data_IF_593834413852
#
_entry.id   IF_593834413852
#
_cell.length_a   1.000
_cell.length_b   1.000
_cell.length_c   1.000
_cell.angle_alpha   90.00
_cell.angle_beta   90.00
_cell.angle_gamma   90.00
#
_symmetry.space_group_name_H-M   'P 1'
#
loop_
_entity.id
_entity.type
_entity.pdbx_description
1 polymer ?
#
# COMPACT_ATOMS: atom_id res chain seq x y z
N UNK A 1 -11.79 -28.23 8.34
CA UNK A 1 -10.81 -27.91 8.25
C UNK A 1 -10.38 -27.36 9.49
N UNK A 2 -9.34 -27.25 10.59
CA UNK A 2 -8.98 -26.75 12.11
C UNK A 2 -8.25 -25.55 11.54
N UNK A 3 -8.36 -24.55 11.12
CA UNK A 3 -7.54 -22.70 11.22
C UNK A 3 -7.26 -22.12 12.65
N UNK A 4 -6.43 -21.38 12.34
CA UNK A 4 -6.29 -20.23 13.15
C UNK A 4 -6.23 -18.50 12.50
N UNK A 5 -7.06 -18.17 13.12
CA UNK A 5 -6.16 -16.73 13.16
C UNK A 5 -7.10 -15.38 13.58
N UNK A 6 -5.73 -14.35 13.19
CA UNK A 6 -6.20 -12.92 14.24
C UNK A 6 -7.68 -12.40 13.91
N UNK A 7 -8.68 -12.46 14.45
CA UNK A 7 -10.55 -12.21 13.99
C UNK A 7 -10.76 -10.80 15.05
N UNK A 8 -11.36 -10.32 14.36
CA UNK A 8 -11.86 -8.87 14.56
C UNK A 8 -13.19 -8.94 15.44
N UNK A 9 -13.85 -9.03 16.51
CA UNK A 9 -14.43 -9.13 17.55
C UNK A 9 -15.46 -7.70 17.53
N UNK A 10 -14.84 -7.03 17.68
CA UNK A 10 -15.18 -5.60 17.90
C UNK A 10 -14.65 -4.76 17.87
N UNK A 11 -14.85 -3.64 18.32
CA UNK A 11 -13.49 -2.02 18.90
C UNK A 11 -12.74 -2.96 19.76
N UNK A 12 -11.04 -2.51 19.44
CA UNK A 12 -9.98 -3.14 20.89
C UNK A 12 -10.48 -4.73 20.68
N UNK A 13 -10.88 -5.18 19.95
CA UNK A 13 -11.15 -6.56 20.80
C UNK A 13 -10.85 -7.56 19.21
N UNK A 14 -9.40 -8.02 19.34
CA UNK A 14 -8.96 -8.60 18.29
C UNK A 14 -8.57 -10.21 19.25
N UNK A 15 -8.81 -10.91 18.78
CA UNK A 15 -8.04 -12.69 19.24
C UNK A 15 -7.88 -13.54 18.55
N UNK A 16 -6.85 -14.53 18.71
CA UNK A 16 -6.38 -15.27 18.50
C UNK A 16 -7.37 -16.96 18.84
N UNK A 17 -8.41 -16.94 17.45
CA UNK A 17 -9.11 -17.56 17.64
C UNK A 17 -8.64 -19.31 16.64
N UNK A 18 -9.20 -20.20 17.28
CA UNK A 18 -9.08 -21.77 16.55
C UNK A 18 -10.48 -21.82 16.29
N UNK A 19 -10.95 -22.32 14.84
CA UNK A 19 -11.77 -22.77 14.22
C UNK A 19 -12.08 -23.68 13.51
N UNK A 20 -12.82 -24.24 13.00
CA UNK A 20 -13.57 -25.02 11.55
C UNK A 20 -13.67 -23.88 10.41
N UNK A 21 -12.76 -24.47 9.65
CA UNK A 21 -13.53 -23.76 8.16
C UNK A 21 -14.58 -24.74 7.68
N UNK A 22 -15.27 -23.94 6.81
CA UNK A 22 -16.47 -25.19 6.16
C UNK A 22 -15.97 -25.51 5.04
N UNK A 23 -16.60 -26.21 4.20
CA UNK A 23 -16.04 -27.16 2.95
C UNK A 23 -16.61 -26.50 2.08
N UNK A 24 -15.23 -25.97 1.29
CA UNK A 24 -15.38 -24.91 -0.02
C UNK A 24 -16.19 -25.64 -1.17
N UNK A 25 -16.67 -24.21 -1.51
CA UNK A 25 -18.16 -24.24 -2.78
C UNK A 25 -17.57 -24.40 -4.29
N UNK A 26 -18.12 -24.89 -4.93
CA UNK A 26 -17.94 -25.54 -6.45
C UNK A 26 -16.93 -23.97 -6.91
N UNK A 27 -17.35 -22.66 -6.20
CA UNK A 27 -16.97 -21.30 -6.35
C UNK A 27 -15.69 -20.88 -6.01
N UNK A 28 -15.49 -21.81 -5.03
CA UNK A 28 -14.79 -20.99 -4.20
C UNK A 28 -13.00 -21.67 -3.91
N UNK A 29 -11.94 -21.16 -3.20
CA UNK A 29 -10.50 -22.01 -2.94
C UNK A 29 -10.36 -21.96 -1.88
N UNK A 30 -9.08 -23.06 -1.02
CA UNK A 30 -9.01 -22.90 -0.40
C UNK A 30 -7.16 -22.82 -0.16
N UNK A 31 -6.82 -21.90 0.29
CA UNK A 31 -5.54 -20.95 0.59
C UNK A 31 -4.52 -21.55 2.07
N UNK A 32 -3.64 -22.07 1.65
CA UNK A 32 -2.80 -21.42 3.22
C UNK A 32 -2.07 -20.39 3.09
N UNK A 33 -1.95 -19.64 3.68
CA UNK A 33 -1.42 -18.35 3.97
C UNK A 33 0.07 -18.31 4.55
N UNK A 34 1.06 -17.69 4.45
CA UNK A 34 2.47 -18.19 4.49
C UNK A 34 3.10 -16.95 4.92
N UNK A 35 2.69 -15.60 4.06
CA UNK A 35 2.98 -14.59 4.29
C UNK A 35 1.89 -13.62 4.40
N UNK A 36 1.87 -12.63 5.27
CA UNK A 36 0.94 -11.36 5.28
C UNK A 36 1.68 -10.37 5.85
N UNK A 37 1.59 -8.59 4.94
CA UNK A 37 2.40 -7.60 5.94
C UNK A 37 1.63 -6.78 6.61
N UNK A 38 1.86 -6.18 7.89
CA UNK A 38 1.10 -5.66 7.99
C UNK A 38 0.92 -4.24 7.90
N UNK A 39 -0.18 -3.81 7.83
CA UNK A 39 -0.55 -2.42 7.25
C UNK A 39 -1.71 -1.74 8.35
N UNK A 40 -0.98 0.39 8.88
CA UNK A 40 -1.71 0.23 9.20
C UNK A 40 -2.94 0.86 9.48
N UNK A 41 -4.06 0.15 8.03
CA UNK A 41 -5.58 -0.11 8.15
C UNK A 41 -5.79 -0.92 8.62
N UNK A 42 -5.28 -2.04 8.96
CA UNK A 42 -5.83 -3.15 9.92
C UNK A 42 -6.07 -2.70 11.11
N UNK A 43 -4.77 -1.92 11.58
CA UNK A 43 -4.56 -0.98 12.87
C UNK A 43 -5.94 -0.33 13.02
N UNK A 44 -6.24 0.45 12.27
CA UNK A 44 -7.38 1.30 11.95
C UNK A 44 -8.49 0.45 12.66
N UNK A 45 -8.86 -0.36 11.50
CA UNK A 45 -10.07 -1.41 11.49
C UNK A 45 -10.09 -1.97 13.05
N UNK A 46 -8.97 -2.10 13.92
CA UNK A 46 -9.08 -3.14 15.01
C UNK A 46 -9.89 -1.51 16.12
N UNK A 47 -9.35 -0.48 16.11
CA UNK A 47 -10.28 0.46 17.33
C UNK A 47 -11.16 0.79 16.63
N UNK A 48 -11.60 1.22 15.41
CA UNK A 48 -12.84 1.59 14.91
C UNK A 48 -14.04 0.66 15.09
N UNK A 49 -13.67 -0.83 14.86
CA UNK A 49 -14.45 -1.53 14.90
C UNK A 49 -15.88 -1.65 13.61
N UNK A 50 -17.18 -1.60 14.21
CA UNK A 50 -18.09 -1.49 13.52
C UNK A 50 -18.27 -0.10 13.03
N UNK A 51 -17.44 1.30 13.53
CA UNK A 51 -17.36 2.28 12.89
C UNK A 51 -16.28 2.46 11.75
N UNK A 52 -15.64 1.43 11.45
CA UNK A 52 -15.36 1.46 10.10
C UNK A 52 -15.81 0.89 8.57
N UNK A 53 -16.34 1.64 7.93
CA UNK A 53 -16.89 1.40 6.72
C UNK A 53 -16.81 -0.04 6.33
N UNK A 54 -16.13 -0.51 5.99
CA UNK A 54 -15.60 -1.90 5.77
C UNK A 54 -16.34 -3.38 6.70
N UNK A 55 -16.17 -2.93 7.81
CA UNK A 55 -16.57 -3.83 9.15
C UNK A 55 -18.25 -3.50 8.88
N UNK A 56 -18.71 -5.20 9.07
CA UNK A 56 -20.22 -5.52 9.14
C UNK A 56 -20.44 -5.07 10.66
N UNK A 57 -21.52 -4.81 10.81
CA UNK A 57 -22.61 -4.94 11.97
C UNK A 57 -22.81 -5.97 13.03
N UNK A 58 -22.65 -7.27 12.82
CA UNK A 58 -22.47 -8.09 13.49
C UNK A 58 -21.31 -9.13 13.42
N UNK A 59 -20.55 -8.06 13.53
CA UNK A 59 -18.99 -8.30 14.01
C UNK A 59 -18.39 -9.41 14.58
N UNK A 60 -19.50 -9.33 15.81
CA UNK A 60 -19.03 -9.77 17.24
C UNK A 60 -19.83 -11.42 17.34
N UNK A 61 -20.88 -11.55 15.96
CA UNK A 61 -21.69 -12.77 16.21
C UNK A 61 -20.69 -13.79 14.84
N UNK A 62 -20.35 -13.04 13.78
CA UNK A 62 -19.05 -13.32 12.91
C UNK A 62 -18.05 -12.69 12.66
N UNK A 63 -16.95 -13.17 13.67
CA UNK A 63 -15.51 -12.48 13.43
C UNK A 63 -15.36 -12.31 12.11
N UNK A 64 -14.29 -11.03 11.56
CA UNK A 64 -13.76 -11.17 10.57
C UNK A 64 -12.37 -11.31 10.57
N UNK A 65 -11.81 -11.86 9.62
CA UNK A 65 -10.28 -12.74 9.57
C UNK A 65 -9.48 -11.35 8.89
N UNK A 66 -8.38 -10.95 10.12
CA UNK A 66 -7.57 -9.61 9.40
C UNK A 66 -7.04 -10.10 8.41
N UNK A 67 -5.80 -8.59 8.30
CA UNK A 67 -4.97 -8.82 6.70
C UNK A 67 -5.62 -9.06 5.68
N UNK A 68 -5.19 -8.24 4.95
CA UNK A 68 -5.22 -7.85 3.39
C UNK A 68 -4.28 -7.99 2.18
N UNK A 69 -2.89 -8.19 2.78
CA UNK A 69 -1.43 -8.16 1.95
C UNK A 69 -0.69 -9.61 2.10
N UNK A 70 -2.02 -10.49 1.55
CA UNK A 70 -1.30 -11.89 1.73
C UNK A 70 -1.05 -13.07 0.72
N UNK A 71 0.01 -13.92 0.81
CA UNK A 71 0.27 -14.52 -0.13
C UNK A 71 0.97 -15.93 0.20
N UNK A 72 0.42 -17.40 -0.58
CA UNK A 72 0.70 -18.83 0.09
C UNK A 72 0.38 -19.59 -0.99
N UNK A 73 0.06 -20.76 -0.81
CA UNK A 73 -0.65 -22.20 -1.31
C UNK A 73 -1.99 -21.37 -1.86
N UNK A 74 -2.01 -22.33 -2.85
CA UNK A 74 -3.64 -22.74 -2.91
C UNK A 74 -3.81 -24.72 -2.66
N UNK A 75 -4.65 -24.21 -2.11
CA UNK A 75 -4.98 -25.60 -1.09
C UNK A 75 -5.47 -27.02 -1.69
N UNK A 76 -6.98 -26.18 -2.12
CA UNK A 76 -7.99 -26.77 -2.64
C UNK A 76 -8.63 -26.04 -3.77
N UNK A 77 -8.84 -26.75 -5.56
CA UNK A 77 -9.66 -25.69 -5.79
C UNK A 77 -11.22 -26.12 -6.27
N UNK A 78 -12.25 -25.31 -6.39
CA UNK A 78 -13.70 -25.12 -6.55
C UNK A 78 -13.71 -25.89 -8.00
N UNK A 79 -14.90 -26.55 -8.48
CA UNK A 79 -14.56 -27.29 -9.76
C UNK A 79 -14.57 -26.40 -10.72
N UNK A 80 -15.37 -25.05 -10.47
CA UNK A 80 -15.58 -23.70 -11.81
C UNK A 80 -14.08 -22.96 -11.85
N UNK A 81 -13.09 -23.51 -11.29
CA UNK A 81 -12.00 -22.57 -11.35
C UNK A 81 -10.42 -23.88 -11.73
N UNK A 82 -10.82 -25.03 -11.80
CA UNK A 82 -10.08 -25.99 -12.01
C UNK A 82 -9.56 -25.89 -13.35
N UNK A 83 -9.63 -25.20 -14.23
CA UNK A 83 -8.90 -25.15 -15.61
C UNK A 83 -7.78 -24.05 -15.55
N UNK A 84 -8.11 -23.05 -14.19
CA UNK A 84 -7.38 -21.33 -13.91
C UNK A 84 -6.28 -21.99 -13.00
N UNK A 85 -6.54 -22.95 -12.13
CA UNK A 85 -6.05 -22.47 -10.79
C UNK A 85 -5.73 -24.42 -10.15
N UNK A 86 -4.54 -24.37 -9.81
CA UNK A 86 -4.33 -26.09 -9.15
C UNK A 86 -3.87 -25.77 -8.17
N UNK A 87 -3.82 -27.30 -6.80
CA UNK A 87 -3.29 -27.15 -5.74
C UNK A 87 -1.61 -26.93 -6.19
N UNK A 88 -0.95 -26.07 -4.89
CA UNK A 88 0.02 -25.78 -5.16
C UNK A 88 0.62 -24.82 -5.66
N UNK A 89 -0.26 -23.98 -6.49
CA UNK A 89 0.12 -22.90 -6.91
C UNK A 89 0.24 -21.48 -5.81
N UNK A 90 1.21 -21.29 -5.47
CA UNK A 90 1.14 -19.50 -5.04
C UNK A 90 0.74 -18.74 -5.45
N UNK A 91 0.13 -17.97 -4.84
CA UNK A 91 -0.92 -17.03 -4.78
C UNK A 91 -0.23 -15.32 -4.33
N UNK A 92 -0.92 -14.29 -5.03
CA UNK A 92 -1.11 -12.91 -4.43
C UNK A 92 -2.42 -12.48 -4.76
N UNK A 93 -2.84 -11.73 -4.19
CA UNK A 93 -3.84 -11.11 -4.33
C UNK A 93 -4.58 -9.61 -4.36
N UNK A 94 -5.43 -9.41 -4.95
CA UNK A 94 -5.78 -7.14 -5.13
C UNK A 94 -6.83 -7.57 -4.13
N UNK A 95 -6.79 -6.89 -3.12
CA UNK A 95 -8.13 -6.70 -1.97
C UNK A 95 -8.94 -5.85 -2.06
N UNK A 96 -8.99 -4.78 -2.90
CA UNK A 96 -9.68 -3.97 -3.38
C UNK A 96 -10.75 -4.17 -4.47
N UNK A 97 -11.79 -4.78 -3.86
CA UNK A 97 -12.56 -6.11 -4.74
C UNK A 97 -13.38 -4.98 -5.13
N UNK A 98 -14.37 -3.93 -4.41
CA UNK A 98 -15.48 -3.19 -5.00
C UNK A 98 -16.61 -3.61 -5.38
N UNK A 99 -17.07 -5.27 -5.32
CA UNK A 99 -17.83 -5.67 -5.92
C UNK A 99 -19.16 -5.64 -5.58
N UNK A 100 -20.08 -5.25 -7.08
CA UNK A 100 -21.37 -4.95 -6.35
C UNK A 100 -21.93 -3.67 -6.13
N UNK A 101 -20.76 -2.81 -5.90
CA UNK A 101 -20.83 -1.85 -5.50
C UNK A 101 -20.91 -2.04 -3.83
N UNK A 102 -20.36 -2.86 -3.36
CA UNK A 102 -20.05 -2.96 -1.78
C UNK A 102 -18.72 -2.49 -1.67
N UNK A 103 -18.09 -2.03 -0.22
CA UNK A 103 -17.26 -1.70 0.15
C UNK A 103 -15.83 -2.98 0.94
N UNK A 104 -16.70 -4.58 0.58
CA UNK A 104 -16.04 -5.58 1.28
C UNK A 104 -14.88 -5.54 0.73
N UNK A 105 -13.91 -6.54 1.71
CA UNK A 105 -12.45 -6.61 1.49
C UNK A 105 -11.82 -7.97 2.43
N UNK A 106 -11.06 -8.47 1.93
CA UNK A 106 -10.40 -9.43 2.79
C UNK A 106 -9.70 -8.60 3.81
N UNK A 107 -9.61 -9.62 5.28
CA UNK A 107 -9.27 -8.45 6.46
C UNK A 107 -9.68 -7.43 6.82
N UNK A 108 -11.36 -7.09 6.46
CA UNK A 108 -11.82 -6.69 6.92
C UNK A 108 -13.79 -7.05 7.21
N UNK A 109 -14.07 -7.72 6.15
CA UNK A 109 -15.18 -7.78 5.91
C UNK A 109 -16.06 -9.31 5.63
N UNK A 110 -14.87 -10.48 6.19
CA UNK A 110 -15.24 -12.15 5.80
C UNK A 110 -14.79 -12.26 6.77
N UNK A 111 -15.88 -13.18 7.03
CA UNK A 111 -15.58 -14.38 8.34
C UNK A 111 -14.37 -15.32 8.15
N UNK A 112 -14.40 -15.89 6.87
CA UNK A 112 -13.20 -16.90 6.45
C UNK A 112 -12.40 -16.37 4.95
N UNK A 113 -11.98 -14.89 5.65
CA UNK A 113 -11.33 -14.53 4.18
C UNK A 113 -10.37 -13.54 5.12
N UNK A 114 -9.02 -14.09 5.00
CA UNK A 114 -8.36 -12.58 5.69
C UNK A 114 -6.81 -13.31 5.76
N UNK A 115 -5.63 -12.10 5.43
CA UNK A 115 -4.14 -13.25 5.75
C UNK A 115 -3.79 -13.35 6.93
N UNK A 116 -4.00 -12.68 8.20
CA UNK A 116 -3.65 -13.08 9.60
C UNK A 116 -4.24 -14.41 10.02
N UNK A 117 -3.78 -15.32 8.78
CA UNK A 117 -4.62 -16.88 9.44
C UNK A 117 -3.50 -17.69 8.82
N UNK A 118 -3.98 -18.87 8.88
CA UNK A 118 -3.24 -20.36 9.04
C UNK A 118 -3.71 -20.55 7.63
N UNK A 119 -5.16 -20.13 7.68
CA UNK A 119 -6.13 -21.16 6.38
C UNK A 119 -7.21 -20.06 6.04
N UNK A 120 -7.65 -19.56 4.88
CA UNK A 120 -8.81 -18.95 4.73
C UNK A 120 -9.40 -19.35 2.92
N UNK A 121 -10.52 -19.15 2.93
CA UNK A 121 -11.16 -19.26 1.90
C UNK A 121 -11.29 -18.11 1.01
N UNK A 122 -10.91 -18.27 -0.08
CA UNK A 122 -11.04 -17.03 -1.15
C UNK A 122 -12.24 -17.22 -1.92
N UNK A 123 -13.44 -16.46 -1.72
CA UNK A 123 -14.62 -16.51 -1.98
C UNK A 123 -14.66 -15.89 -3.65
N UNK A 124 -16.06 -16.38 -4.62
CA UNK A 124 -16.14 -16.43 -5.46
C UNK A 124 -15.95 -14.92 -6.60
N UNK A 125 -16.28 -14.12 -6.05
CA UNK A 125 -16.16 -12.63 -6.59
C UNK A 125 -14.71 -12.33 -6.76
N UNK A 126 -13.77 -12.71 -5.98
CA UNK A 126 -12.20 -12.71 -6.33
C UNK A 126 -11.81 -13.44 -7.93
N UNK A 127 -12.28 -14.47 -7.71
CA UNK A 127 -12.27 -15.08 -8.81
C UNK A 127 -12.92 -14.43 -10.29
N UNK A 128 -14.52 -13.98 -9.86
CA UNK A 128 -15.13 -13.51 -10.90
C UNK A 128 -14.61 -11.93 -11.44
N UNK A 129 -13.57 -11.23 -10.35
CA UNK A 129 -12.88 -10.44 -10.39
C UNK A 129 -11.59 -10.12 -11.10
N UNK A 130 -10.66 -11.34 -11.20
CA UNK A 130 -9.87 -11.53 -11.30
C UNK A 130 -8.84 -11.10 -10.63
N UNK A 131 -9.00 -10.94 -9.28
CA UNK A 131 -8.11 -10.42 -8.45
C UNK A 131 -7.00 -10.96 -7.48
N UNK A 132 -7.52 -12.73 -7.96
CA UNK A 132 -6.74 -13.61 -7.45
C UNK A 132 -5.52 -14.17 -8.69
N UNK A 133 -4.41 -13.77 -8.63
CA UNK A 133 -3.03 -13.70 -9.56
C UNK A 133 -1.87 -14.79 -8.77
N UNK A 134 -1.79 -15.40 -9.66
CA UNK A 134 -0.82 -16.49 -10.08
C UNK A 134 0.58 -15.98 -9.50
N UNK A 135 1.26 -16.34 -8.47
CA UNK A 135 2.71 -15.83 -8.11
C UNK A 135 3.68 -16.58 -8.59
N UNK A 136 4.81 -16.22 -9.17
CA UNK A 136 5.88 -17.04 -9.65
C UNK A 136 7.49 -16.71 -9.46
N UNK A 137 7.36 -15.92 -8.40
CA UNK A 137 8.87 -15.02 -7.62
C UNK A 137 8.98 -16.69 -6.74
N UNK A 138 9.86 -16.06 -6.10
CA UNK A 138 10.56 -16.72 -5.04
C UNK A 138 10.48 -17.10 -3.66
N UNK A 139 9.97 -16.11 -2.97
CA UNK A 139 9.68 -15.59 -1.93
C UNK A 139 8.48 -15.21 -1.33
N UNK A 140 7.51 -15.66 -0.44
CA UNK A 140 6.24 -14.79 0.04
C UNK A 140 6.40 -13.76 -0.21
N UNK A 141 7.58 -13.73 1.06
CA UNK A 141 7.56 -11.83 1.64
C UNK A 141 7.06 -10.93 0.33
N UNK A 142 7.71 -11.41 -0.51
CA UNK A 142 7.86 -10.28 -1.57
C UNK A 142 6.50 -10.63 -2.46
N UNK A 143 5.79 -11.80 -2.35
CA UNK A 143 4.07 -11.54 -2.89
C UNK A 143 3.51 -10.69 -2.01
N UNK A 144 3.64 -10.98 -1.04
CA UNK A 144 2.66 -9.83 0.33
C UNK A 144 3.12 -8.21 -0.27
N UNK A 145 4.12 -8.22 -0.42
CA UNK A 145 4.53 -6.80 -0.93
C UNK A 145 3.83 -6.09 -1.66
N UNK A 146 3.08 -7.16 -2.59
CA UNK A 146 2.59 -7.00 -4.09
C UNK A 146 1.21 -5.28 -3.66
N UNK A 147 0.71 -5.65 -3.09
CA UNK A 147 -0.35 -5.00 -2.61
C UNK A 147 0.35 -3.57 -2.36
N UNK A 148 0.92 -3.44 -0.94
CA UNK A 148 1.37 -2.40 -0.63
C UNK A 148 1.80 -1.24 -2.11
N UNK A 149 3.40 -2.38 -2.55
CA UNK A 149 3.75 -1.78 -3.79
C UNK A 149 2.83 -1.09 -5.11
N UNK A 150 1.77 -2.04 -5.43
CA UNK A 150 0.40 -1.84 -6.15
C UNK A 150 -0.16 -0.09 -5.83
N UNK A 151 -0.44 -0.15 -4.72
CA UNK A 151 -0.91 1.33 -4.01
C UNK A 151 0.39 2.56 -4.52
N UNK A 152 2.23 2.35 -4.49
CA UNK A 152 2.85 3.05 -4.69
C UNK A 152 2.93 3.68 -6.23
N UNK A 153 2.80 2.39 -7.41
CA UNK A 153 2.45 2.53 -8.70
C UNK A 153 1.27 2.61 -9.06
N UNK A 154 0.33 2.99 -8.12
CA UNK A 154 -1.28 3.39 -8.41
C UNK A 154 -0.84 4.97 -8.12
N UNK A 155 -0.59 5.61 -7.24
CA UNK A 155 -0.08 6.86 -6.41
C UNK A 155 0.52 7.55 -7.20
N UNK A 156 1.83 7.15 -8.37
CA UNK A 156 2.47 7.85 -9.25
C UNK A 156 1.82 7.96 -10.57
N UNK A 157 1.05 6.89 -11.05
CA UNK A 157 0.32 7.03 -12.08
C UNK A 157 -1.14 7.75 -12.01
N UNK A 158 -1.47 8.34 -10.84
CA UNK A 158 -2.43 9.11 -10.54
C UNK A 158 -2.14 10.99 -10.50
N UNK A 159 -0.79 10.67 -10.32
CA UNK A 159 -0.02 12.17 -10.65
C UNK A 159 -0.36 12.90 -11.92
N UNK A 160 -0.48 14.15 -12.65
CA UNK A 160 -0.68 14.28 -14.02
C UNK A 160 0.06 15.87 -13.85
N UNK A 161 0.34 16.41 -14.87
CA UNK A 161 0.65 17.34 -14.97
C UNK A 161 -0.12 18.34 -16.65
N UNK A 162 0.28 19.49 -16.32
CA UNK A 162 0.14 20.45 -18.17
C UNK A 162 0.76 20.98 -18.70
N UNK A 163 0.54 21.23 -19.96
CA UNK A 163 0.87 21.64 -21.08
C UNK A 163 0.97 22.79 -21.25
N UNK A 164 1.45 24.06 -21.42
CA UNK A 164 0.95 25.13 -21.94
C UNK A 164 0.24 25.22 -23.11
N UNK A 165 -0.49 25.60 -23.53
CA UNK A 165 -1.38 25.68 -24.57
C UNK A 165 -2.59 24.27 -25.15
N UNK A 166 -2.40 23.53 -24.02
CA UNK A 166 -2.80 21.64 -24.27
C UNK A 166 -4.10 21.64 -23.37
N UNK A 167 -5.51 21.28 -23.69
CA UNK A 167 -6.16 21.50 -23.03
C UNK A 167 -6.39 19.70 -22.06
N UNK A 168 -5.20 18.86 -21.96
CA UNK A 168 -5.22 17.36 -21.28
C UNK A 168 -4.64 17.73 -20.31
N UNK A 169 -4.39 16.67 -19.23
CA UNK A 169 -3.38 16.10 -18.72
C UNK A 169 -2.71 15.32 -18.92
N UNK A 170 -1.18 15.55 -18.59
CA UNK A 170 0.02 14.11 -18.84
C UNK A 170 -0.35 13.60 -18.11
N UNK A 171 -0.72 12.03 -17.41
CA UNK A 171 -1.13 11.21 -16.53
C UNK A 171 0.82 10.65 -15.99
N UNK A 172 0.75 10.77 -14.83
CA UNK A 172 2.22 9.98 -14.19
C UNK A 172 3.06 11.21 -13.33
N UNK A 173 4.21 11.13 -12.94
CA UNK A 173 4.96 11.95 -12.46
C UNK A 173 5.55 12.72 -13.55
N UNK A 174 6.34 14.32 -13.57
CA UNK A 174 7.05 14.42 -14.63
C UNK A 174 8.15 13.84 -15.06
N UNK A 175 8.46 13.51 -15.99
CA UNK A 175 9.70 13.00 -16.82
C UNK A 175 10.82 14.12 -16.22
N UNK A 176 12.04 13.49 -15.62
CA UNK A 176 13.25 14.41 -15.25
C UNK A 176 12.87 15.40 -14.84
N UNK A 177 11.16 15.24 -13.77
CA UNK A 177 11.27 16.44 -12.53
C UNK A 177 11.64 16.41 -11.60
N UNK A 178 11.46 17.18 -10.73
CA UNK A 178 11.51 16.97 -8.88
C UNK A 178 10.66 16.74 -7.90
N UNK A 179 10.94 15.14 -8.02
CA UNK A 179 10.25 14.43 -6.93
C UNK A 179 10.28 14.71 -4.92
N UNK A 180 9.39 15.14 -4.22
CA UNK A 180 9.45 15.32 -2.95
C UNK A 180 8.72 13.85 -2.03
N UNK A 181 9.48 12.97 -1.64
CA UNK A 181 8.54 11.89 -0.48
C UNK A 181 8.74 12.36 0.56
N UNK A 182 7.50 13.18 1.02
CA UNK A 182 7.56 13.50 2.54
C UNK A 182 7.25 12.83 3.52
N UNK A 183 7.73 12.44 5.02
CA UNK A 183 7.99 11.66 5.69
C UNK A 183 8.43 10.30 5.41
N UNK A 184 8.89 9.95 4.73
CA UNK A 184 9.00 8.83 3.20
C UNK A 184 10.19 7.75 3.73
N UNK A 185 10.31 7.94 5.35
CA UNK A 185 11.75 7.27 5.25
C UNK A 185 11.08 5.55 5.78
N UNK A 186 9.73 5.44 6.11
CA UNK A 186 8.46 4.29 6.57
C UNK A 186 8.62 3.32 5.17
N UNK A 187 8.08 2.27 5.59
CA UNK A 187 8.23 1.42 4.39
C UNK A 187 7.56 1.90 3.02
N UNK A 188 6.42 2.02 2.80
CA UNK A 188 5.28 2.75 2.37
C UNK A 188 6.15 3.99 0.98
N UNK A 189 6.81 4.97 1.75
CA UNK A 189 7.56 5.83 1.42
C UNK A 189 9.13 5.00 0.83
N UNK A 190 9.75 4.40 1.26
CA UNK A 190 10.84 3.46 0.57
C UNK A 190 10.03 2.46 -0.40
N UNK A 191 8.89 2.04 -0.92
CA UNK A 191 8.29 1.55 -1.83
C UNK A 191 8.44 2.71 -2.62
N UNK A 192 7.78 3.92 -2.52
CA UNK A 192 7.60 4.52 -3.70
C UNK A 192 9.00 4.89 -4.03
N UNK A 193 10.24 5.16 -3.38
CA UNK A 193 11.23 5.53 -3.47
C UNK A 193 12.04 4.22 -4.27
N UNK A 194 12.23 2.85 -4.11
CA UNK A 194 11.92 2.38 -4.84
C UNK A 194 11.18 2.18 -6.63
N UNK A 195 10.07 2.39 -6.26
CA UNK A 195 9.56 2.76 -7.78
C UNK A 195 9.90 3.62 -8.78
N UNK A 196 10.52 4.66 -7.91
CA UNK A 196 10.82 6.01 -8.72
C UNK A 196 12.01 6.26 -9.13
N UNK A 197 12.89 5.17 -8.90
CA UNK A 197 14.47 4.62 -9.04
C UNK A 197 14.58 3.28 -10.30
N UNK A 198 13.24 2.58 -10.31
CA UNK A 198 13.44 1.63 -11.47
C UNK A 198 12.66 1.89 -12.41
N UNK A 199 11.37 2.59 -12.47
CA UNK A 199 10.85 2.89 -13.32
C UNK A 199 11.31 3.45 -14.79
N UNK A 200 10.22 3.28 -15.77
CA UNK A 200 10.90 4.24 -16.97
C UNK A 200 10.95 5.99 -17.09
N UNK A 201 9.68 6.32 -16.46
CA UNK A 201 9.90 7.56 -16.23
C UNK A 201 10.15 8.00 -15.64
N UNK A 202 11.57 8.39 -14.98
CA UNK A 202 12.09 8.81 -13.91
C UNK A 202 11.94 10.20 -13.48
N UNK A 203 12.18 10.67 -12.43
CA UNK A 203 12.60 12.13 -12.02
C UNK A 203 14.40 12.69 -12.11
N UNK A 204 14.79 13.41 -12.91
CA UNK A 204 16.30 14.26 -12.44
C UNK A 204 16.21 14.48 -11.13
N UNK A 205 15.93 14.23 -10.25
CA UNK A 205 15.97 14.53 -8.66
C UNK A 205 14.89 13.86 -7.58
N UNK A 206 15.22 13.30 -6.24
CA UNK A 206 14.58 13.27 -5.59
C UNK A 206 15.12 13.41 -4.08
N UNK A 207 13.92 13.97 -3.65
CA UNK A 207 14.11 14.25 -1.56
C UNK A 207 13.30 13.63 -1.01
N UNK A 208 13.59 12.80 -0.08
CA UNK A 208 13.05 12.06 0.92
C UNK A 208 13.36 12.70 2.35
N UNK A 209 12.33 12.97 2.70
CA UNK A 209 12.59 13.51 4.52
C UNK A 209 11.91 12.85 5.30
N UNK A 210 12.52 12.62 6.22
CA UNK A 210 11.93 12.12 7.78
C UNK A 210 12.07 12.89 9.00
N UNK A 211 11.42 13.05 10.25
CA UNK A 211 11.99 13.61 11.59
C UNK A 211 13.23 12.42 12.42
N UNK A 212 12.80 11.20 11.85
CA UNK A 212 14.07 9.90 12.49
C UNK A 212 15.08 9.52 11.71
N UNK A 213 15.87 10.61 12.34
CA UNK A 213 17.50 9.65 11.65
C UNK A 213 17.59 8.60 11.55
N UNK A 214 17.66 7.72 12.19
CA UNK A 214 17.87 6.16 12.03
C UNK A 214 17.25 5.44 10.55
N UNK A 215 15.62 6.39 10.59
CA UNK A 215 15.29 5.54 9.74
C UNK A 215 15.66 6.18 8.33
N UNK A 216 16.46 7.56 8.26
CA UNK A 216 17.09 8.09 7.20
C UNK A 216 18.19 7.59 6.80
N UNK A 217 19.12 7.18 7.89
CA UNK A 217 20.20 6.36 7.31
C UNK A 217 20.20 5.08 7.20
N UNK A 218 18.68 4.01 7.48
CA UNK A 218 18.57 2.97 6.99
C UNK A 218 18.14 3.02 5.45
N UNK A 219 17.39 4.59 5.19
CA UNK A 219 17.09 4.92 3.88
C UNK A 219 18.22 4.70 2.54
N UNK A 220 19.46 5.74 3.18
CA UNK A 220 20.83 5.84 2.99
C UNK A 220 21.24 4.50 2.56
N UNK A 221 21.71 3.68 3.64
CA UNK A 221 22.10 2.68 3.27
C UNK A 221 21.49 1.61 2.04
N UNK A 222 20.29 1.71 2.02
CA UNK A 222 19.21 0.69 1.23
C UNK A 222 19.57 1.14 -0.16
N UNK A 223 19.62 2.83 0.04
CA UNK A 223 19.60 3.19 -1.80
C UNK A 223 20.49 4.39 -1.64
N UNK A 224 21.81 3.56 -2.12
CA UNK A 224 22.64 4.80 -1.72
C UNK A 224 22.95 6.15 -3.22
N UNK A 225 23.16 7.11 -2.50
CA UNK A 225 23.15 8.24 -3.33
C UNK A 225 23.96 8.16 -4.28
N UNK A 226 24.98 7.37 -4.33
CA UNK A 226 26.02 7.45 -5.53
C UNK A 226 25.76 6.68 -6.83
N UNK A 227 24.62 5.49 -6.27
CA UNK A 227 23.90 4.38 -7.04
C UNK A 227 22.85 5.06 -7.77
N UNK A 228 22.06 6.25 -7.11
CA UNK A 228 21.14 6.79 -8.19
C UNK A 228 21.61 7.79 -8.86
N UNK A 229 22.93 8.71 -8.60
CA UNK A 229 23.72 9.36 -9.48
C UNK A 229 23.81 9.09 -10.88
N UNK A 230 24.50 7.72 -10.77
CA UNK A 230 25.23 6.43 -12.02
C UNK A 230 23.99 6.51 -12.63
N UNK A 231 22.75 6.61 -12.19
CA UNK A 231 21.23 6.63 -13.48
C UNK A 231 20.84 8.18 -13.51
N UNK A 232 21.52 9.32 -13.27
CA UNK A 232 21.55 10.38 -13.47
C UNK A 232 20.54 11.48 -12.71
N UNK A 233 20.25 10.41 -11.35
CA UNK A 233 19.01 10.98 -10.51
C UNK A 233 19.88 11.52 -8.95
N UNK A 234 19.86 12.78 -8.74
CA UNK A 234 19.93 13.78 -7.62
C UNK A 234 19.14 13.06 -6.64
N UNK A 235 19.67 12.30 -5.18
CA UNK A 235 18.98 11.48 -4.22
C UNK A 235 19.44 11.92 -2.92
N UNK A 236 18.71 13.13 -2.23
CA UNK A 236 18.57 13.53 -0.88
C UNK A 236 17.66 12.62 0.20
N UNK A 237 18.51 12.65 1.15
CA UNK A 237 18.14 12.39 2.78
C UNK A 237 18.27 13.49 3.31
N UNK A 238 16.91 13.86 3.77
CA UNK A 238 16.85 15.28 4.76
C UNK A 238 15.94 15.04 6.09
N UNK A 239 16.24 15.26 7.13
CA UNK A 239 15.76 15.64 8.18
C UNK A 239 15.35 16.72 8.78
N UNK A 240 14.12 16.73 8.80
CA UNK A 240 13.38 17.86 8.77
C UNK A 240 13.13 18.37 10.39
N UNK A 241 13.29 17.73 11.51
CA UNK A 241 13.29 17.42 12.60
C UNK A 241 13.53 18.89 13.52
N UNK A 242 14.76 19.29 12.96
CA UNK A 242 15.61 20.58 14.03
C UNK A 242 15.45 21.57 13.16
N UNK A 243 14.88 21.69 11.42
CA UNK A 243 14.80 23.12 10.73
C UNK A 243 13.51 24.30 11.21
N UNK A 244 14.05 25.06 11.65
CA UNK A 244 13.28 26.30 11.80
C UNK A 244 12.69 26.81 10.27
N UNK A 245 12.43 26.16 9.40
CA UNK A 245 12.25 26.83 8.08
C UNK A 245 11.69 25.71 7.21
N UNK A 246 11.83 23.87 7.79
CA UNK A 246 11.71 23.17 6.92
C UNK A 246 11.20 23.68 4.83
N UNK A 247 10.53 24.47 4.63
CA UNK A 247 10.00 24.66 3.85
C UNK A 247 11.21 25.58 2.67
N UNK A 248 11.61 26.25 3.30
CA UNK A 248 12.72 27.18 2.96
C UNK A 248 14.12 26.48 2.39
N UNK A 249 14.50 25.31 3.67
CA UNK A 249 15.50 24.27 3.45
C UNK A 249 15.32 23.99 2.09
N UNK A 250 14.04 22.84 2.09
CA UNK A 250 13.93 21.85 0.68
C UNK A 250 13.74 22.94 -0.43
N UNK A 251 13.30 24.17 -0.54
CA UNK A 251 13.20 25.05 -1.93
C UNK A 251 14.63 25.05 -2.17
N UNK A 252 15.25 25.35 -1.43
CA UNK A 252 16.83 25.90 -1.78
C UNK A 252 17.35 24.79 -2.48
N UNK A 253 17.27 23.48 -2.23
CA UNK A 253 17.59 22.40 -2.80
C UNK A 253 17.30 22.02 -4.57
N UNK A 254 15.76 22.65 -4.57
CA UNK A 254 15.32 22.92 -5.99
C UNK A 254 15.60 24.19 -6.62
N UNK A 255 16.72 24.59 -5.90
CA UNK A 255 16.93 26.11 -6.69
C UNK A 255 15.50 27.45 -6.70
N UNK A 256 14.75 26.74 -5.52
CA UNK A 256 13.74 28.26 -5.38
C UNK A 256 12.68 27.75 -6.16
N UNK A 257 12.57 26.33 -7.21
CA UNK A 257 11.44 26.10 -8.62
C UNK A 257 10.61 25.69 -7.85
N UNK A 258 10.65 24.71 -6.77
CA UNK A 258 9.69 23.81 -5.94
C UNK A 258 10.03 22.38 -6.78
N UNK A 259 9.37 21.59 -6.26
CA UNK A 259 9.00 20.43 -6.88
C UNK A 259 8.11 19.89 -7.58
N UNK A 260 8.11 19.46 -8.76
CA UNK A 260 7.17 19.17 -9.80
C UNK A 260 5.90 17.90 -9.31
N UNK A 261 6.33 16.56 -8.07
CA UNK A 261 5.62 15.98 -7.66
C UNK A 261 5.97 15.91 -6.04
N UNK A 262 4.87 15.77 -5.88
CA UNK A 262 5.24 15.91 -3.87
C UNK A 262 4.38 14.47 -3.83
N UNK A 263 4.76 13.65 -2.64
CA UNK A 263 3.95 12.72 -2.46
C UNK A 263 3.94 12.54 -0.59
N UNK A 264 2.83 12.91 0.06
CA UNK A 264 3.00 13.12 1.67
C UNK A 264 2.65 11.61 2.00
N UNK A 265 3.27 10.95 3.05
CA UNK A 265 3.22 9.69 3.59
C UNK A 265 2.98 10.03 5.18
N UNK A 266 2.51 10.95 5.03
CA UNK A 266 1.92 11.19 6.74
C UNK A 266 0.92 11.74 7.18
N UNK A 267 -0.38 11.66 7.66
CA UNK A 267 -1.80 12.11 7.80
C UNK A 267 -1.59 12.99 9.25
N UNK A 268 -0.32 14.36 9.04
CA UNK A 268 -0.42 15.04 10.15
C UNK A 268 -0.15 16.28 9.38
N UNK A 269 -0.81 17.35 9.97
CA UNK A 269 -1.16 19.02 9.19
C UNK A 269 0.10 19.67 8.88
N UNK A 270 1.28 19.20 9.57
CA UNK A 270 2.61 20.05 9.55
C UNK A 270 3.07 19.21 7.93
N UNK A 271 3.19 18.25 7.86
CA UNK A 271 3.63 17.41 6.58
C UNK A 271 2.68 17.98 5.53
N UNK A 272 1.12 17.52 5.85
CA UNK A 272 0.44 18.41 5.24
C UNK A 272 0.80 20.00 4.33
N UNK A 273 0.97 20.98 4.71
CA UNK A 273 1.38 22.25 4.74
C UNK A 273 2.49 22.17 4.35
N UNK A 274 3.98 21.71 4.76
CA UNK A 274 5.10 21.56 4.17
C UNK A 274 4.62 21.01 2.88
N UNK A 275 3.90 20.23 2.30
CA UNK A 275 3.36 19.18 0.92
C UNK A 275 3.26 20.43 -0.01
N UNK A 276 2.27 21.32 0.73
CA UNK A 276 1.74 22.67 -0.07
C UNK A 276 2.41 23.59 -0.61
N UNK A 277 3.71 23.96 0.81
CA UNK A 277 4.27 25.06 0.51
C UNK A 277 6.03 24.64 -0.81
N UNK A 278 5.97 23.35 -0.77
CA UNK A 278 7.23 23.01 -1.49
C UNK A 278 6.80 22.55 -3.03
N UNK A 279 5.45 22.66 -3.22
CA UNK A 279 5.17 22.66 -4.31
C UNK A 279 5.87 23.95 -5.53
N UNK A 280 6.46 23.35 -6.97
CA UNK A 280 6.35 24.05 -8.11
C UNK A 280 5.28 24.49 -8.99
N UNK A 281 5.47 25.29 -9.71
CA UNK A 281 4.54 25.73 -10.42
C UNK A 281 4.32 24.39 -11.53
N UNK A 282 2.97 24.58 -11.50
CA UNK A 282 2.15 23.39 -11.96
C UNK A 282 2.79 21.77 -11.41
N UNK A 283 2.82 22.14 -10.40
CA UNK A 283 3.09 20.70 -9.32
C UNK A 283 1.95 19.90 -9.07
N UNK A 284 1.96 18.27 -8.47
CA UNK A 284 1.17 18.01 -8.42
C UNK A 284 1.38 17.21 -6.67
N UNK A 285 0.57 17.36 -6.09
CA UNK A 285 0.34 16.97 -4.80
C UNK A 285 0.05 15.91 -4.49
N UNK A 286 0.27 14.35 -4.25
CA UNK A 286 -0.69 13.39 -3.63
C UNK A 286 -0.29 13.08 -2.05
N UNK A 287 -1.89 13.05 -2.31
CA UNK A 287 -1.80 12.77 -0.36
C UNK A 287 -1.83 11.37 0.18
N UNK A 288 -1.06 10.54 -0.30
CA UNK A 288 -0.86 9.71 -0.49
C UNK A 288 -1.53 8.90 1.29
N UNK A 289 -1.27 9.51 2.43
CA UNK A 289 -1.41 8.94 3.92
C UNK A 289 -3.32 8.74 4.31
N UNK A 290 -3.48 10.05 3.01
CA UNK A 290 -5.05 10.33 3.84
C UNK A 290 -5.48 10.88 5.38
N UNK A 291 -6.04 11.83 5.43
CA UNK A 291 -7.25 12.03 6.89
C UNK A 291 -7.47 10.66 7.31
N UNK A 292 -7.28 10.99 8.57
CA UNK A 292 -8.76 10.54 9.11
C UNK A 292 -10.11 11.29 9.44
N UNK A 293 -11.66 10.33 9.37
CA UNK A 293 -12.37 11.44 9.01
C UNK A 293 -12.71 12.27 9.92
N UNK A 294 -11.96 12.27 11.04
CA UNK A 294 -12.48 13.71 12.22
C UNK A 294 -11.48 14.30 12.41
N UNK A 295 -10.21 14.86 11.37
CA UNK A 295 -9.83 15.85 11.61
C UNK A 295 -9.50 17.18 9.93
#
# INVERSE_FOLDING_TARGET
MKAKAVRLHGANDLRLDEFELPEIKDDEILVKVVSDSVCMSTYKCAILGTKHKRVHEDVADHPAIMGHEMAGDIVQVGKKHQDKFKPGMKFTLQPALNYKGTMWSPGYSYEFFGGDATYCIIPAEVMELGCLLEYKGRAYYEASLAEPMSCSIGAFNANYHTKMGVYHHEMGIKKDGKLAILAGAGPMGLGALTYALHRDIRPSMIVVTDINQERLDRAEHLFPVEEAKKDGIELHFVNTKEMEDPAAELLKITGNTGFDDVFCYAPVAEVVELSSAVLGRDGCLNFFAGPTDNK
#
